data_IF_757868598161
#
_entry.id   IF_757868598161
#
_cell.length_a   1.000
_cell.length_b   1.000
_cell.length_c   1.000
_cell.angle_alpha   90.00
_cell.angle_beta   90.00
_cell.angle_gamma   90.00
#
_symmetry.space_group_name_H-M   'P 1'
#
loop_
_entity.id
_entity.type
_entity.pdbx_description
1 polymer ?
#
# COMPACT_ATOMS: atom_id res chain seq x y z
N UNK A 1 41.86 45.88 -20.14
CA UNK A 1 40.75 47.07 -20.78
C UNK A 1 39.70 46.89 -21.16
N UNK A 2 38.97 47.99 -21.48
CA UNK A 2 37.59 48.03 -21.52
C UNK A 2 36.72 47.20 -21.97
N UNK A 3 35.08 46.95 -22.17
CA UNK A 3 34.47 47.70 -21.90
C UNK A 3 32.93 46.64 -21.28
N UNK A 4 32.31 46.88 -20.80
CA UNK A 4 30.87 46.39 -20.70
C UNK A 4 29.54 46.72 -21.50
N UNK A 5 28.61 45.63 -21.42
CA UNK A 5 26.89 46.64 -21.96
C UNK A 5 26.58 45.32 -21.36
N UNK A 6 25.21 46.22 -20.93
CA UNK A 6 24.22 45.58 -20.27
C UNK A 6 22.94 45.89 -20.89
N UNK A 7 21.55 45.12 -21.33
CA UNK A 7 20.34 45.83 -21.13
C UNK A 7 19.34 45.12 -19.98
N UNK A 8 18.85 45.93 -19.14
CA UNK A 8 17.96 45.57 -18.51
C UNK A 8 16.35 46.36 -19.37
N UNK A 9 15.19 46.21 -19.44
CA UNK A 9 14.07 46.88 -19.66
C UNK A 9 12.79 46.50 -18.55
N UNK A 10 12.35 46.78 -17.91
CA UNK A 10 11.51 46.49 -16.81
C UNK A 10 9.77 47.03 -17.24
N UNK A 11 9.20 47.37 -16.23
CA UNK A 11 7.53 46.72 -16.69
C UNK A 11 6.76 47.75 -16.98
N UNK A 12 5.00 47.56 -17.50
CA UNK A 12 4.37 48.22 -17.62
C UNK A 12 2.83 48.23 -16.68
N UNK A 13 2.80 49.60 -16.28
CA UNK A 13 1.83 49.51 -15.86
C UNK A 13 1.06 51.38 -15.95
N UNK A 14 -0.39 50.59 -16.18
CA UNK A 14 -0.81 52.07 -16.04
C UNK A 14 -2.28 51.90 -15.65
N UNK A 15 -3.21 52.49 -14.77
CA UNK A 15 -4.69 53.11 -14.63
C UNK A 15 -4.28 54.76 -14.37
N UNK A 16 -5.19 55.30 -14.79
CA UNK A 16 -6.43 56.06 -13.70
C UNK A 16 -7.60 56.39 -13.68
N UNK A 17 -8.82 56.50 -12.63
CA UNK A 17 -9.54 57.03 -12.09
C UNK A 17 -10.58 56.96 -13.10
N UNK A 18 -11.99 57.58 -12.09
CA UNK A 18 -12.20 58.43 -11.11
C UNK A 18 -14.01 57.93 -11.02
N UNK A 19 -14.04 58.06 -9.45
CA UNK A 19 -15.08 58.82 -8.72
C UNK A 19 -16.57 58.13 -9.06
N UNK A 20 -17.37 57.68 -8.13
CA UNK A 20 -19.21 57.69 -8.27
C UNK A 20 -19.61 57.40 -6.92
N UNK A 21 -20.65 58.56 -6.15
CA UNK A 21 -21.15 58.36 -5.09
C UNK A 21 -22.75 58.67 -5.23
N UNK A 22 -23.67 58.16 -4.52
CA UNK A 22 -24.21 57.38 -3.53
C UNK A 22 -25.60 57.23 -3.42
N UNK A 23 -26.07 55.79 -2.50
CA UNK A 23 -26.99 55.34 -2.63
C UNK A 23 -27.20 54.21 -1.29
N UNK A 24 -27.69 54.46 0.12
CA UNK A 24 -28.01 53.49 0.75
C UNK A 24 -29.82 53.10 1.33
N UNK A 25 -30.01 51.90 1.50
CA UNK A 25 -31.43 51.87 2.46
C UNK A 25 -31.07 50.87 3.43
N UNK A 26 -31.46 50.48 4.35
CA UNK A 26 -31.45 49.34 5.23
C UNK A 26 -32.19 48.13 5.10
N UNK A 27 -31.70 47.37 6.59
CA UNK A 27 -32.49 45.87 5.84
C UNK A 27 -34.08 45.78 6.86
N UNK A 28 -34.47 44.67 7.01
CA UNK A 28 -36.09 44.30 7.99
C UNK A 28 -35.67 43.08 8.45
N UNK A 29 -36.11 42.97 9.71
CA UNK A 29 -36.32 42.02 10.45
C UNK A 29 -36.93 42.00 11.50
N UNK A 30 -37.37 41.41 12.50
CA UNK A 30 -38.39 40.00 12.23
C UNK A 30 -40.14 39.74 12.64
N UNK A 31 -40.54 38.82 12.45
CA UNK A 31 -41.61 38.34 12.98
C UNK A 31 -42.18 37.76 13.75
N UNK A 32 -42.66 37.68 14.49
CA UNK A 32 -42.74 36.51 15.97
C UNK A 32 -43.85 35.26 15.92
N UNK A 33 -43.45 34.47 16.40
CA UNK A 33 -44.91 33.75 17.40
C UNK A 33 -45.85 33.23 17.04
N UNK A 34 -46.17 31.84 16.94
CA UNK A 34 -47.80 31.27 17.83
C UNK A 34 -47.30 30.02 17.91
N UNK A 35 -47.49 29.28 19.01
CA UNK A 35 -47.95 28.03 19.56
C UNK A 35 -49.09 27.54 19.12
N UNK A 36 -48.83 25.71 19.39
CA UNK A 36 -50.17 25.46 19.75
C UNK A 36 -50.06 23.99 19.02
N UNK A 37 -50.29 22.99 19.88
CA UNK A 37 -51.50 21.96 19.59
C UNK A 37 -50.97 20.86 18.77
N UNK A 38 -49.77 19.83 19.01
CA UNK A 38 -50.84 18.39 19.80
C UNK A 38 -51.71 17.75 19.00
N UNK A 39 -51.82 16.67 18.07
CA UNK A 39 -52.83 15.68 18.52
C UNK A 39 -52.22 14.22 18.37
N UNK A 40 -52.17 13.41 19.17
CA UNK A 40 -51.89 11.90 18.92
C UNK A 40 -53.31 11.63 18.74
N UNK A 41 -52.96 9.88 18.24
CA UNK A 41 -54.21 9.00 18.21
C UNK A 41 -53.92 7.86 17.99
N UNK A 42 -53.88 6.49 18.73
CA UNK A 42 -53.48 5.16 18.24
C UNK A 42 -54.77 4.57 17.71
N UNK A 43 -54.11 3.26 16.92
CA UNK A 43 -54.88 1.87 16.98
C UNK A 43 -53.92 0.74 16.38
N UNK A 44 -53.61 -0.12 16.89
CA UNK A 44 -53.87 -1.09 17.74
C UNK A 44 -53.94 -2.48 16.26
N UNK A 45 -53.33 -3.37 17.66
CA UNK A 45 -53.29 -4.79 16.88
C UNK A 45 -54.15 -5.66 16.57
N UNK A 46 -53.86 -7.00 15.54
CA UNK A 46 -53.96 -8.26 15.85
C UNK A 46 -53.57 -8.72 14.89
N UNK A 47 -53.45 -10.02 15.07
CA UNK A 47 -53.68 -11.14 14.46
C UNK A 47 -52.98 -12.15 13.09
N UNK A 48 -52.55 -12.87 13.01
CA UNK A 48 -52.21 -14.24 12.12
C UNK A 48 -53.19 -15.29 12.28
N UNK A 49 -53.59 -16.48 11.86
CA UNK A 49 -52.38 -17.20 11.01
C UNK A 49 -53.07 -17.88 10.28
N UNK A 50 -52.83 -18.63 9.23
CA UNK A 50 -52.98 -20.04 8.62
C UNK A 50 -52.73 -20.34 7.18
N UNK A 51 -52.25 -20.94 6.68
CA UNK A 51 -52.61 -22.30 5.58
C UNK A 51 -53.17 -21.57 4.26
N UNK A 52 -52.34 -22.09 2.71
CA UNK A 52 -52.93 -22.69 1.69
C UNK A 52 -52.70 -22.78 0.80
N UNK A 53 -52.37 -23.94 -0.13
CA UNK A 53 -52.13 -24.67 -1.47
C UNK A 53 -51.49 -24.10 -2.00
N UNK A 54 -51.60 -25.01 -3.42
CA UNK A 54 -50.67 -25.01 -4.64
C UNK A 54 -50.76 -24.47 -6.15
N UNK A 55 -50.14 -24.56 -6.63
CA UNK A 55 -50.07 -25.21 -7.99
C UNK A 55 -48.96 -24.61 -9.09
N UNK A 56 -48.29 -25.69 -9.72
CA UNK A 56 -48.54 -25.68 -11.58
C UNK A 56 -47.02 -24.89 -11.78
N UNK A 57 -45.68 -25.32 -11.98
CA UNK A 57 -45.04 -25.25 -13.47
C UNK A 57 -45.33 -24.87 -14.39
N UNK A 58 -44.96 -23.67 -15.36
CA UNK A 58 -44.61 -23.64 -16.30
C UNK A 58 -43.58 -23.11 -16.96
N UNK A 59 -42.77 -23.96 -17.82
CA UNK A 59 -41.68 -23.44 -18.99
C UNK A 59 -42.17 -22.95 -19.85
N UNK A 60 -41.50 -21.87 -20.43
CA UNK A 60 -41.76 -21.59 -21.66
C UNK A 60 -40.53 -21.85 -22.73
N UNK A 61 -40.73 -22.81 -23.73
CA UNK A 61 -39.76 -22.84 -24.99
C UNK A 61 -40.07 -22.13 -26.11
N UNK A 62 -39.27 -21.54 -26.74
CA UNK A 62 -39.46 -20.74 -27.79
C UNK A 62 -38.40 -21.37 -29.41
N UNK A 63 -39.67 -21.63 -30.25
CA UNK A 63 -38.49 -21.81 -31.54
C UNK A 63 -38.36 -20.25 -32.44
N UNK A 64 -37.73 -20.32 -33.14
CA UNK A 64 -36.47 -21.01 -33.99
C UNK A 64 -36.36 -20.85 -35.24
N UNK A 65 -35.20 -21.60 -35.77
CA UNK A 65 -35.26 -20.94 -37.56
C UNK A 65 -34.76 -20.28 -38.28
N UNK A 66 -33.32 -19.64 -38.19
CA UNK A 66 -32.94 -20.22 -39.89
C UNK A 66 -32.14 -20.55 -40.57
N UNK A 67 -31.88 -21.22 -41.35
CA UNK A 67 -30.43 -21.35 -42.15
C UNK A 67 -29.84 -21.49 -43.59
N UNK A 68 -29.64 -20.93 -44.03
CA UNK A 68 -28.85 -20.31 -45.30
C UNK A 68 -27.14 -21.40 -45.84
N UNK A 69 -27.09 -21.47 -46.74
CA UNK A 69 -26.21 -22.42 -47.21
C UNK A 69 -25.42 -21.66 -47.72
N UNK A 70 -23.94 -22.34 -47.97
CA UNK A 70 -22.71 -21.57 -49.19
C UNK A 70 -22.08 -22.76 -49.57
N UNK A 71 -21.81 -22.66 -50.80
CA UNK A 71 -21.27 -23.87 -51.75
C UNK A 71 -19.73 -23.25 -52.57
N UNK A 72 -19.62 -24.35 -53.31
CA UNK A 72 -17.88 -24.36 -53.42
C UNK A 72 -17.60 -23.73 -55.01
N UNK A 73 -16.10 -23.40 -54.89
CA UNK A 73 -15.24 -23.22 -55.80
C UNK A 73 -14.08 -22.79 -55.72
N UNK A 74 -13.21 -23.33 -56.15
CA UNK A 74 -11.64 -22.91 -56.16
C UNK A 74 -10.91 -22.17 -57.22
N UNK A 75 -9.25 -21.68 -57.20
CA UNK A 75 -9.27 -20.88 -57.84
C UNK A 75 -7.73 -20.54 -57.58
N UNK A 76 -6.49 -21.16 -57.53
CA UNK A 76 -5.38 -21.00 -58.21
C UNK A 76 -4.54 -19.49 -58.22
N UNK A 77 -2.90 -19.58 -57.97
CA UNK A 77 -1.83 -18.85 -57.98
C UNK A 77 -1.50 -17.52 -57.16
N UNK A 78 -0.36 -17.45 -57.14
CA UNK A 78 0.45 -15.75 -57.07
C UNK A 78 1.12 -15.66 -56.08
N UNK A 79 2.48 -15.82 -56.39
CA UNK A 79 3.71 -15.42 -55.59
C UNK A 79 3.92 -14.23 -55.00
N UNK A 80 4.80 -14.51 -53.76
CA UNK A 80 5.67 -12.95 -53.25
C UNK A 80 5.58 -12.89 -51.94
N UNK A 81 7.04 -12.54 -51.49
CA UNK A 81 7.70 -12.69 -50.16
C UNK A 81 7.33 -11.12 -49.39
N UNK A 82 7.12 -10.99 -48.19
CA UNK A 82 6.35 -9.83 -47.01
C UNK A 82 7.10 -8.74 -47.01
N UNK A 83 6.02 -7.82 -46.53
CA UNK A 83 6.83 -7.08 -45.37
C UNK A 83 6.14 -7.15 -44.00
N UNK A 84 6.51 -6.81 -43.04
CA UNK A 84 6.73 -7.27 -41.23
C UNK A 84 5.27 -6.38 -40.94
N UNK A 85 4.62 -7.69 -39.95
CA UNK A 85 3.13 -7.45 -39.31
C UNK A 85 3.82 -6.46 -37.99
N UNK A 86 3.50 -5.50 -37.64
CA UNK A 86 3.24 -5.08 -36.56
C UNK A 86 2.00 -5.32 -35.54
N UNK A 87 2.10 -6.14 -34.44
CA UNK A 87 1.67 -6.94 -33.54
C UNK A 87 1.00 -5.84 -32.55
N UNK A 88 0.10 -5.72 -32.68
CA UNK A 88 -0.71 -4.84 -31.87
C UNK A 88 -1.46 -6.59 -30.93
N UNK A 89 -0.87 -5.83 -29.40
CA UNK A 89 -1.61 -7.06 -28.63
C UNK A 89 -2.18 -5.95 -27.77
N UNK A 90 -3.88 -6.16 -27.95
CA UNK A 90 -4.53 -5.20 -27.00
C UNK A 90 -5.18 -6.04 -25.64
N UNK A 91 -4.33 -6.14 -24.47
CA UNK A 91 -4.84 -7.10 -23.58
C UNK A 91 -5.18 -6.37 -22.28
N UNK A 92 -6.42 -5.96 -22.79
CA UNK A 92 -7.68 -5.89 -21.79
C UNK A 92 -8.03 -6.78 -20.47
N UNK A 93 -7.42 -6.43 -19.49
CA UNK A 93 -7.48 -7.84 -18.46
C UNK A 93 -8.79 -6.97 -17.78
N UNK A 94 -9.77 -8.18 -17.85
CA UNK A 94 -11.29 -8.12 -17.74
C UNK A 94 -11.27 -9.43 -16.43
N UNK A 95 -11.29 -9.48 -15.17
CA UNK A 95 -11.92 -10.44 -14.34
C UNK A 95 -13.11 -10.53 -14.41
N UNK A 96 -13.41 -11.54 -14.81
CA UNK A 96 -15.44 -12.39 -14.87
C UNK A 96 -15.19 -13.09 -13.46
N UNK A 97 -16.03 -13.02 -13.01
CA UNK A 97 -16.67 -13.80 -11.40
C UNK A 97 -17.29 -15.30 -11.93
N UNK A 98 -17.50 -16.40 -11.81
CA UNK A 98 -17.65 -17.41 -12.65
C UNK A 98 -18.15 -18.06 -11.22
N UNK A 99 -20.03 -17.69 -10.84
CA UNK A 99 -20.26 -18.64 -9.90
C UNK A 99 -20.21 -20.42 -10.47
N UNK A 100 -20.06 -21.04 -10.00
CA UNK A 100 -20.59 -22.79 -9.77
C UNK A 100 -20.98 -23.36 -8.74
N UNK A 101 -22.36 -23.98 -9.06
CA UNK A 101 -23.00 -24.58 -7.53
C UNK A 101 -22.87 -26.33 -8.83
N UNK A 102 -22.29 -27.26 -7.70
CA UNK A 102 -22.26 -28.29 -8.07
C UNK A 102 -22.12 -29.59 -6.68
N UNK A 103 -23.29 -30.32 -6.88
CA UNK A 103 -23.51 -31.39 -5.85
C UNK A 103 -22.45 -32.53 -6.63
N UNK A 104 -22.27 -33.43 -6.00
CA UNK A 104 -21.77 -34.82 -5.81
C UNK A 104 -20.96 -35.50 -5.28
N UNK A 105 -21.42 -36.59 -4.62
CA UNK A 105 -21.75 -37.52 -3.22
C UNK A 105 -20.71 -38.74 -3.16
N UNK A 106 -20.01 -38.77 -2.19
CA UNK A 106 -19.24 -39.85 -1.60
C UNK A 106 -18.45 -41.43 -1.70
N UNK A 107 -17.20 -41.08 -1.63
CA UNK A 107 -16.86 -42.47 -1.38
C UNK A 107 -15.43 -42.49 -0.73
N UNK A 108 -15.05 -43.43 0.24
CA UNK A 108 -13.79 -43.90 0.41
C UNK A 108 -13.20 -43.62 1.67
N UNK A 109 -13.57 -44.08 2.90
CA UNK A 109 -12.84 -44.28 4.20
C UNK A 109 -10.92 -44.70 3.87
N UNK A 110 -9.90 -43.86 4.46
CA UNK A 110 -8.76 -44.49 4.00
C UNK A 110 -7.82 -43.97 5.51
N UNK A 111 -7.54 -44.32 6.84
CA UNK A 111 -6.99 -44.17 7.28
C UNK A 111 -5.65 -44.30 7.08
N UNK A 112 -5.34 -43.02 7.13
CA UNK A 112 -3.78 -42.27 7.52
C UNK A 112 -3.17 -42.21 8.79
N UNK A 113 -1.87 -43.20 9.52
CA UNK A 113 -1.44 -42.82 10.61
C UNK A 113 -0.45 -41.49 10.47
N UNK A 114 -1.23 -40.89 11.67
CA UNK A 114 -0.05 -39.80 11.95
C UNK A 114 1.03 -40.33 12.01
N UNK A 115 2.42 -39.97 11.92
CA UNK A 115 3.72 -39.98 12.25
C UNK A 115 3.97 -38.37 12.66
N UNK A 116 4.50 -38.29 14.50
CA UNK A 116 4.50 -36.98 15.13
C UNK A 116 6.18 -37.24 15.11
N UNK A 117 6.70 -36.50 13.49
CA UNK A 117 8.29 -36.31 13.82
C UNK A 117 8.54 -35.58 14.74
N UNK A 118 9.20 -35.38 15.99
CA UNK A 118 9.48 -34.30 16.38
C UNK A 118 11.03 -33.63 16.15
N UNK A 119 11.00 -32.59 15.82
CA UNK A 119 12.67 -31.86 15.34
C UNK A 119 12.88 -30.81 16.49
N UNK A 120 14.07 -31.62 17.19
CA UNK A 120 15.06 -30.50 18.24
C UNK A 120 15.27 -29.60 17.17
N UNK A 121 14.61 -28.14 18.61
CA UNK A 121 15.28 -26.92 18.19
C UNK A 121 16.59 -26.59 18.84
N UNK A 122 17.93 -27.01 18.61
CA UNK A 122 18.78 -26.57 19.39
C UNK A 122 19.05 -24.79 19.98
N UNK A 123 18.44 -24.79 20.72
CA UNK A 123 18.77 -23.34 21.43
C UNK A 123 20.26 -22.87 21.49
N UNK A 124 20.99 -22.12 20.40
CA UNK A 124 22.37 -21.71 21.15
C UNK A 124 22.23 -20.50 21.84
N UNK A 125 22.15 -20.95 23.35
CA UNK A 125 22.53 -19.69 24.66
C UNK A 125 23.78 -19.37 24.13
N UNK A 126 23.61 -17.83 23.68
CA UNK A 126 25.05 -16.79 23.99
C UNK A 126 25.02 -16.61 25.50
N UNK A 127 25.74 -17.33 26.74
CA UNK A 127 26.27 -16.37 27.47
C UNK A 127 27.42 -15.62 27.63
N UNK A 128 26.72 -14.40 27.23
CA UNK A 128 27.96 -13.16 27.48
C UNK A 128 28.36 -13.19 29.06
N UNK A 129 29.36 -13.56 29.58
CA UNK A 129 29.88 -13.55 30.85
C UNK A 129 30.88 -12.11 30.68
N UNK A 130 29.97 -11.07 31.42
CA UNK A 130 30.23 -9.63 31.75
C UNK A 130 30.56 -9.72 32.75
N UNK A 131 32.49 -9.58 32.68
CA UNK A 131 33.28 -9.55 33.44
C UNK A 131 32.95 -8.06 34.22
N UNK A 132 32.39 -7.36 35.38
CA UNK A 132 32.14 -6.35 35.93
C UNK A 132 33.87 -5.54 36.71
N UNK A 133 34.59 -5.18 36.31
CA UNK A 133 35.37 -4.10 36.75
C UNK A 133 35.49 -2.81 37.29
N UNK A 134 34.95 -2.48 38.52
CA UNK A 134 34.82 -0.74 38.76
C UNK A 134 35.97 -0.41 38.86
N UNK A 135 35.99 0.98 38.16
CA UNK A 135 37.35 1.61 38.29
C UNK A 135 36.83 3.13 38.25
N UNK A 136 36.83 4.00 39.28
CA UNK A 136 36.21 5.39 39.08
C UNK A 136 37.62 6.26 38.61
N UNK A 137 37.15 7.53 37.66
CA UNK A 137 37.92 8.51 37.56
C UNK A 137 37.18 9.36 36.70
N UNK A 138 36.88 10.38 37.15
CA UNK A 138 36.39 11.70 36.05
C UNK A 138 37.24 12.21 34.99
N UNK A 139 36.91 12.81 33.89
CA UNK A 139 37.67 13.12 32.83
C UNK A 139 36.39 13.67 31.83
N UNK A 140 37.27 14.99 31.44
CA UNK A 140 36.50 15.74 30.29
C UNK A 140 35.81 15.02 29.19
N UNK A 141 34.14 15.79 29.33
CA UNK A 141 33.52 15.52 27.92
C UNK A 141 34.14 15.95 26.79
N UNK A 142 35.03 15.64 26.30
CA UNK A 142 35.43 15.64 24.67
C UNK A 142 34.33 15.02 23.69
N UNK A 143 33.74 16.26 23.39
CA UNK A 143 32.27 15.73 22.11
C UNK A 143 32.63 15.37 21.30
N UNK A 144 33.08 14.04 21.09
CA UNK A 144 33.22 13.13 19.83
C UNK A 144 32.25 13.45 19.07
N UNK A 145 32.38 14.22 17.79
CA UNK A 145 31.18 14.34 16.82
C UNK A 145 31.36 13.01 16.55
N UNK A 146 30.01 12.20 16.60
CA UNK A 146 29.34 10.61 16.14
C UNK A 146 29.76 11.02 14.80
N UNK A 147 30.56 9.91 13.94
CA UNK A 147 31.06 10.22 12.98
C UNK A 147 29.63 10.06 11.92
N UNK A 148 28.73 10.54 11.37
CA UNK A 148 27.57 10.57 10.74
C UNK A 148 27.66 9.46 9.47
N UNK A 149 28.26 8.39 9.11
CA UNK A 149 28.12 7.30 8.42
C UNK A 149 26.51 6.93 8.64
N UNK A 150 26.45 6.93 7.17
CA UNK A 150 24.67 5.86 6.60
C UNK A 150 25.07 4.52 7.68
N UNK A 151 24.07 4.31 8.35
CA UNK A 151 23.83 2.56 8.81
C UNK A 151 23.89 1.48 7.58
N UNK A 152 24.00 0.12 8.04
CA UNK A 152 23.49 -0.75 6.95
C UNK A 152 21.73 -0.78 6.79
N UNK A 153 20.98 -0.99 5.83
CA UNK A 153 19.53 -1.18 5.60
C UNK A 153 19.40 -2.33 5.72
N UNK A 154 18.26 -2.62 6.91
CA UNK A 154 17.71 -4.39 6.73
C UNK A 154 16.08 -3.95 6.38
N UNK A 155 15.60 -4.55 5.48
CA UNK A 155 14.15 -5.17 5.41
C UNK A 155 14.30 -6.92 5.44
N UNK A 156 13.29 -7.02 6.38
CA UNK A 156 12.06 -8.10 6.84
C UNK A 156 10.67 -8.20 5.95
N UNK A 157 10.33 -9.32 5.26
CA UNK A 157 9.40 -9.77 4.41
C UNK A 157 8.33 -10.02 5.96
N UNK A 158 7.56 -9.33 6.04
CA UNK A 158 6.04 -9.55 6.91
C UNK A 158 5.23 -10.90 5.89
N UNK A 159 4.40 -10.43 5.36
CA UNK A 159 3.54 -10.75 4.34
C UNK A 159 2.68 -9.67 3.67
N UNK A 160 2.18 -10.37 2.29
CA UNK A 160 1.48 -9.47 1.55
C UNK A 160 2.70 -8.23 1.19
N UNK A 161 2.24 -6.79 1.35
CA UNK A 161 3.24 -5.60 1.34
C UNK A 161 3.84 -5.38 2.30
N UNK A 162 3.44 -5.84 3.43
CA UNK A 162 3.64 -6.05 5.03
C UNK A 162 5.68 -6.24 4.93
N UNK A 163 6.47 -5.08 5.49
CA UNK A 163 7.93 -4.97 5.60
C UNK A 163 7.85 -4.50 6.66
N UNK A 164 9.12 -4.88 7.46
CA UNK A 164 10.18 -4.09 7.76
C UNK A 164 11.28 -3.28 7.61
N UNK A 165 11.47 -2.28 7.96
CA UNK A 165 12.69 -1.55 7.05
C UNK A 165 13.54 -1.30 8.09
N UNK A 166 14.61 -1.21 8.58
CA UNK A 166 15.09 -0.84 9.84
C UNK A 166 17.05 0.30 9.15
N UNK A 167 17.31 0.72 9.83
CA UNK A 167 18.76 1.27 9.83
C UNK A 167 19.05 1.70 11.11
N UNK A 168 20.46 1.47 11.46
CA UNK A 168 20.66 1.34 12.65
C UNK A 168 20.05 1.09 14.13
N UNK A 169 19.60 2.12 14.74
CA UNK A 169 18.78 2.14 15.66
C UNK A 169 17.10 2.17 14.93
N UNK A 170 16.54 3.10 14.10
CA UNK A 170 15.38 3.17 13.62
C UNK A 170 14.88 2.20 12.61
N UNK A 171 13.89 2.23 13.09
CA UNK A 171 13.10 1.31 12.16
C UNK A 171 11.48 1.67 12.15
N UNK A 172 11.16 1.04 10.59
CA UNK A 172 9.76 1.54 10.24
C UNK A 172 9.01 0.19 9.80
N UNK A 173 7.45 -0.25 10.25
CA UNK A 173 6.89 -1.12 9.30
C UNK A 173 6.14 -0.69 8.71
N UNK A 174 5.40 -1.10 7.38
CA UNK A 174 5.07 -0.96 6.35
C UNK A 174 3.92 -1.81 6.25
N UNK A 175 2.43 -1.50 5.92
CA UNK A 175 1.28 -2.14 5.39
C UNK A 175 1.57 -3.54 6.32
N UNK A 176 1.75 -3.78 7.77
CA UNK A 176 2.28 -5.07 8.00
C UNK A 176 1.43 -5.28 9.05
N UNK A 177 0.68 -4.50 9.71
CA UNK A 177 -0.44 -4.39 10.87
C UNK A 177 -1.82 -5.20 10.71
N UNK A 178 -1.67 -6.62 9.97
CA UNK A 178 -2.87 -7.28 9.21
C UNK A 178 -3.03 -8.84 10.10
N UNK A 179 -4.06 -9.40 10.31
CA UNK A 179 -4.12 -10.72 10.30
C UNK A 179 -5.26 -11.31 8.74
N UNK A 180 -6.03 -11.12 8.73
CA UNK A 180 -7.33 -11.96 8.12
C UNK A 180 -6.93 -11.18 6.62
N UNK A 181 -6.27 -11.19 5.73
CA UNK A 181 -6.33 -11.09 4.43
C UNK A 181 -7.92 -11.42 3.24
N UNK A 182 -7.92 -10.48 2.65
CA UNK A 182 -8.86 -11.88 0.86
C UNK A 182 -7.85 -13.17 1.25
N UNK A 183 -8.40 -13.97 1.10
CA UNK A 183 -7.27 -15.68 0.95
C UNK A 183 -6.63 -15.42 -0.83
N UNK A 184 -7.07 -14.62 -1.42
CA UNK A 184 -6.30 -14.31 -2.41
C UNK A 184 -4.45 -13.75 -1.92
N UNK A 185 -4.24 -13.37 -1.08
CA UNK A 185 -2.50 -12.89 -0.57
C UNK A 185 -2.77 -13.58 1.11
N UNK A 186 -1.27 -13.29 0.93
CA UNK A 186 -0.77 -13.78 2.39
C UNK A 186 -0.89 -13.15 3.82
N UNK A 187 -0.87 -13.70 4.73
CA UNK A 187 -1.38 -13.10 6.36
C UNK A 187 -0.10 -13.55 6.75
N UNK A 188 0.38 -12.53 7.45
CA UNK A 188 1.50 -12.99 9.07
C UNK A 188 1.20 -14.20 9.41
N UNK A 189 1.66 -14.47 10.17
CA UNK A 189 1.33 -15.90 11.06
C UNK A 189 0.72 -15.57 12.57
N UNK A 190 -0.01 -16.19 13.36
CA UNK A 190 -0.01 -15.65 14.24
C UNK A 190 0.89 -15.43 15.58
N UNK A 191 2.24 -16.47 15.40
CA UNK A 191 3.58 -15.58 15.99
C UNK A 191 4.08 -14.50 15.67
N UNK A 192 4.30 -14.12 14.40
CA UNK A 192 4.21 -12.93 13.64
C UNK A 192 3.49 -11.79 14.40
N UNK A 193 2.36 -11.87 14.50
CA UNK A 193 1.37 -10.62 14.76
C UNK A 193 1.88 -10.56 16.37
N UNK A 194 1.78 -11.67 17.08
CA UNK A 194 1.98 -11.53 18.60
C UNK A 194 3.48 -10.99 18.57
N UNK A 195 4.60 -11.65 18.13
CA UNK A 195 5.94 -11.00 17.88
C UNK A 195 5.64 -9.15 17.75
N UNK A 196 5.29 -8.89 16.29
CA UNK A 196 5.01 -7.44 16.09
C UNK A 196 4.22 -6.62 16.87
N UNK A 197 3.20 -6.77 17.57
CA UNK A 197 2.44 -6.29 19.06
C UNK A 197 3.22 -6.31 20.42
N UNK A 198 3.65 -7.48 20.45
CA UNK A 198 4.01 -7.50 21.63
C UNK A 198 5.18 -6.79 22.09
N UNK A 199 6.05 -6.48 20.35
CA UNK A 199 7.67 -5.88 20.50
C UNK A 199 8.92 -6.81 20.56
N UNK A 200 8.51 -7.71 20.21
CA UNK A 200 9.53 -8.95 19.84
C UNK A 200 10.21 -8.71 18.93
N UNK A 201 11.65 -9.13 19.01
CA UNK A 201 12.60 -9.16 17.88
C UNK A 201 12.08 -10.27 16.84
N UNK A 202 12.07 -9.36 15.76
CA UNK A 202 13.00 -8.03 15.17
C UNK A 202 11.63 -6.96 15.15
N UNK A 203 10.57 -7.00 15.51
CA UNK A 203 9.88 -5.89 15.77
C UNK A 203 9.80 -5.05 16.85
N UNK A 204 10.86 -5.23 17.85
CA UNK A 204 11.28 -4.37 18.79
C UNK A 204 11.69 -3.05 18.07
N UNK A 205 11.50 -2.04 19.28
CA UNK A 205 11.36 -0.80 18.88
C UNK A 205 11.08 0.24 17.70
N UNK A 206 9.73 -0.29 17.21
CA UNK A 206 9.60 0.38 16.08
C UNK A 206 8.96 1.71 16.16
N UNK A 207 9.40 2.76 15.79
CA UNK A 207 9.44 4.03 15.41
C UNK A 207 7.66 4.32 15.19
N UNK A 208 8.00 4.34 13.81
CA UNK A 208 6.84 4.62 13.20
C UNK A 208 6.20 2.99 12.13
N UNK A 209 4.94 3.23 12.02
CA UNK A 209 4.24 2.29 11.55
C UNK A 209 3.39 3.12 10.23
N UNK A 210 3.64 2.55 9.05
CA UNK A 210 3.11 3.02 8.08
C UNK A 210 1.96 2.16 7.32
N UNK A 211 0.76 3.40 7.03
CA UNK A 211 -0.31 2.58 6.34
C UNK A 211 -0.45 2.85 5.18
N UNK A 212 -0.59 2.59 3.85
CA UNK A 212 -0.72 3.26 2.66
C UNK A 212 -2.63 3.28 2.29
N UNK A 213 -2.84 2.12 2.83
CA UNK A 213 -4.80 2.30 2.61
C UNK A 213 -5.39 0.85 3.50
N UNK A 214 -6.68 1.16 3.24
CA UNK A 214 -8.14 0.86 4.08
C UNK A 214 -8.00 -0.94 3.56
N UNK A 215 -7.53 -1.48 3.12
CA UNK A 215 -7.49 -2.96 2.58
C UNK A 215 -7.07 -4.38 4.16
N UNK A 216 -7.81 -5.32 3.99
CA UNK A 216 -7.45 -6.20 4.97
C UNK A 216 -6.20 -6.59 4.84
N UNK A 217 -5.31 -6.69 3.69
CA UNK A 217 -4.32 -7.15 3.30
C UNK A 217 -2.95 -6.17 3.53
N UNK A 218 -3.54 -5.31 3.86
CA UNK A 218 -2.16 -4.05 4.41
C UNK A 218 -2.72 -3.28 6.32
N UNK A 219 -3.64 -3.73 6.46
CA UNK A 219 -4.15 -3.42 7.78
C UNK A 219 -5.67 -3.56 8.03
N UNK A 220 -5.27 -4.11 9.88
CA UNK A 220 -6.48 -4.83 10.50
C UNK A 220 -6.51 -3.45 11.77
N UNK A 221 -7.61 -2.57 11.93
CA UNK A 221 -7.61 -1.68 13.18
C UNK A 221 -7.90 -2.25 14.53
N UNK A 222 -7.98 -3.83 14.87
CA UNK A 222 -7.75 -4.30 15.88
C UNK A 222 -6.33 -4.45 16.12
N UNK A 223 -5.45 -5.33 15.38
CA UNK A 223 -3.70 -5.19 14.90
C UNK A 223 -3.43 -4.04 14.96
N UNK A 224 -3.76 -3.17 14.68
CA UNK A 224 -3.05 -1.63 15.13
C UNK A 224 -3.33 -1.19 16.15
N UNK A 225 -4.73 -1.18 16.76
CA UNK A 225 -5.05 -0.76 18.35
C UNK A 225 -4.17 -1.57 19.00
N UNK A 226 -4.11 -2.54 19.07
CA UNK A 226 -2.96 -3.68 20.24
C UNK A 226 -1.13 -3.76 20.24
N UNK A 227 -1.11 -2.96 18.07
CA UNK A 227 0.51 -2.56 18.39
C UNK A 227 0.20 -1.41 19.00
N UNK A 228 -0.49 -0.31 18.85
CA UNK A 228 -0.31 1.01 19.68
C UNK A 228 -0.22 0.55 21.34
N UNK A 229 -1.42 0.21 21.60
CA UNK A 229 -1.67 -0.45 22.88
C UNK A 229 -0.43 -1.37 23.79
N UNK A 230 0.79 -1.46 22.88
CA UNK A 230 2.50 -2.45 23.63
C UNK A 230 2.76 -1.25 23.32
N UNK A 231 3.61 -0.75 21.90
CA UNK A 231 4.43 -0.21 21.83
C UNK A 231 4.35 0.78 21.78
N UNK A 232 4.32 1.29 23.16
CA UNK A 232 4.14 3.15 23.84
C UNK A 232 4.47 3.87 22.77
N UNK A 233 6.11 3.47 22.36
CA UNK A 233 6.80 4.78 21.22
C UNK A 233 6.62 4.93 20.18
N UNK A 234 5.98 3.85 19.82
CA UNK A 234 5.44 3.79 18.47
C UNK A 234 4.22 5.01 17.70
N UNK A 235 4.86 5.24 16.65
CA UNK A 235 3.87 6.15 16.17
C UNK A 235 3.01 5.99 14.65
N UNK A 236 1.61 5.46 15.00
CA UNK A 236 1.10 5.11 13.06
C UNK A 236 0.91 6.35 12.44
N UNK A 237 0.83 6.34 11.15
CA UNK A 237 0.56 7.26 9.57
C UNK A 237 -0.28 6.50 9.22
N UNK A 238 -1.69 6.92 8.88
CA UNK A 238 -1.63 6.23 7.70
C UNK A 238 -3.45 7.69 7.46
N UNK A 239 -4.03 7.10 6.44
CA UNK A 239 -4.75 7.44 6.17
C UNK A 239 -6.17 8.15 6.87
N UNK A 240 -7.16 8.64 6.49
CA UNK A 240 -7.85 9.42 7.15
C UNK A 240 -9.01 8.30 7.54
N UNK A 241 -9.82 7.45 6.37
CA UNK A 241 -10.45 6.04 6.23
C UNK A 241 -9.76 5.11 7.21
N UNK A 242 -8.41 4.52 7.35
CA UNK A 242 -8.26 3.62 7.97
C UNK A 242 -8.16 4.16 9.74
N UNK A 243 -7.56 5.38 9.77
CA UNK A 243 -7.82 5.76 11.33
C UNK A 243 -9.20 6.15 11.65
N UNK A 244 -10.12 6.52 10.84
CA UNK A 244 -11.60 6.04 11.21
C UNK A 244 -11.95 5.19 11.92
N UNK A 245 -11.56 3.49 11.20
CA UNK A 245 -11.89 2.23 11.48
C UNK A 245 -10.88 2.15 13.10
N UNK A 246 -9.99 2.32 12.95
CA UNK A 246 -9.35 2.41 14.38
C UNK A 246 -9.84 2.70 15.23
N UNK A 247 -10.35 4.32 15.17
CA UNK A 247 -11.05 4.78 16.17
C UNK A 247 -12.56 4.02 16.37
N UNK A 248 -13.37 3.32 15.77
CA UNK A 248 -13.94 2.50 16.22
C UNK A 248 -13.92 1.16 16.65
N UNK A 249 -12.72 0.83 16.63
CA UNK A 249 -12.22 -0.70 17.17
C UNK A 249 -11.62 -0.33 18.18
N UNK A 250 -10.36 0.82 18.41
CA UNK A 250 -9.74 0.95 19.73
C UNK A 250 -10.93 0.97 21.20
N UNK A 251 -10.09 0.25 21.89
CA UNK A 251 -10.83 0.42 23.72
C UNK A 251 -10.60 1.69 24.24
N UNK A 252 -9.52 2.13 24.35
CA UNK A 252 -9.20 3.25 24.42
C UNK A 252 -8.66 4.48 23.32
N UNK A 253 -9.08 5.24 22.49
CA UNK A 253 -8.95 5.74 21.46
C UNK A 253 -8.18 7.01 22.44
N UNK A 254 -8.29 7.53 23.46
CA UNK A 254 -7.66 8.37 24.32
C UNK A 254 -6.27 8.46 24.62
N UNK A 255 -5.82 7.10 25.01
CA UNK A 255 -4.62 6.79 25.06
C UNK A 255 -3.59 6.36 23.88
N UNK A 256 -4.35 6.83 22.33
CA UNK A 256 -3.94 6.30 21.33
C UNK A 256 -3.63 7.01 20.10
N UNK A 257 -4.72 8.83 20.31
CA UNK A 257 -4.76 9.74 19.36
C UNK A 257 -3.40 10.31 19.23
N UNK A 258 -3.01 10.30 20.00
CA UNK A 258 -2.01 11.41 20.28
C UNK A 258 -0.57 11.02 19.47
N UNK A 259 -0.35 9.36 19.14
CA UNK A 259 -0.01 8.95 18.28
C UNK A 259 0.00 8.57 17.44
N UNK A 260 -1.56 8.49 16.54
CA UNK A 260 -1.64 8.89 15.11
C UNK A 260 -1.98 9.77 14.26
N UNK A 261 -1.10 9.56 13.51
CA UNK A 261 -1.13 10.72 12.22
C UNK A 261 -1.76 10.66 11.42
N UNK A 262 -3.35 11.37 10.94
CA UNK A 262 -4.14 10.67 10.21
C UNK A 262 -3.47 11.95 9.12
N UNK A 263 -3.71 10.88 8.05
CA UNK A 263 -3.35 11.94 6.74
C UNK A 263 -4.88 12.23 5.80
N UNK A 264 -5.21 13.16 5.57
CA UNK A 264 -5.97 13.27 5.05
C UNK A 264 -6.14 14.22 3.56
N UNK A 265 -5.58 13.31 2.02
CA UNK A 265 -5.06 14.50 1.09
C UNK A 265 -6.03 14.40 0.09
N UNK A 266 -6.40 15.20 -0.78
CA UNK A 266 -7.05 15.27 -2.30
C UNK A 266 -6.05 13.76 -2.75
N UNK A 267 -6.66 13.84 -3.90
CA UNK A 267 -5.90 12.67 -5.15
C UNK A 267 -5.17 13.94 -5.86
N UNK A 268 -3.79 13.15 -5.54
CA UNK A 268 -2.52 14.33 -6.06
C UNK A 268 -2.37 15.33 -5.39
N UNK A 269 -2.91 15.25 -4.12
CA UNK A 269 -1.94 16.20 -2.83
C UNK A 269 -1.02 15.57 -2.31
N UNK A 270 0.39 16.07 -1.96
CA UNK A 270 1.36 15.70 -1.08
C UNK A 270 1.67 16.70 0.12
N UNK A 271 2.15 15.79 1.02
CA UNK A 271 2.49 16.09 2.15
C UNK A 271 3.71 15.35 2.79
N UNK A 272 3.86 16.70 3.63
CA UNK A 272 5.73 16.33 3.66
C UNK A 272 5.86 16.36 5.38
N UNK A 273 6.05 15.48 6.18
CA UNK A 273 6.16 15.93 7.70
C UNK A 273 7.65 15.36 8.25
N UNK A 274 7.77 15.48 9.48
CA UNK A 274 8.80 14.42 10.25
C UNK A 274 8.54 14.21 11.42
N UNK A 275 8.02 12.34 11.16
CA UNK A 275 7.22 12.14 12.48
C UNK A 275 8.82 10.78 13.03
N UNK A 276 8.41 10.31 14.35
CA UNK A 276 9.73 9.67 14.75
C UNK A 276 11.12 9.87 14.26
N UNK A 277 11.21 11.17 13.85
CA UNK A 277 12.70 11.59 13.86
C UNK A 277 12.69 11.30 12.08
N UNK A 278 11.89 10.70 11.31
CA UNK A 278 12.08 10.06 9.68
C UNK A 278 11.32 11.11 9.35
N UNK A 279 12.03 11.36 8.01
CA UNK A 279 11.03 12.36 6.91
C UNK A 279 10.35 11.36 6.44
N UNK A 280 8.97 11.71 6.25
CA UNK A 280 8.39 11.45 4.87
C UNK A 280 7.20 12.50 4.40
N UNK A 281 7.70 11.89 2.60
CA UNK A 281 6.36 12.57 1.79
C UNK A 281 5.63 11.38 1.52
N UNK A 282 4.26 11.70 1.48
CA UNK A 282 3.56 11.50 1.32
C UNK A 282 2.30 12.28 0.05
N UNK A 283 1.75 10.99 -0.83
CA UNK A 283 0.87 11.28 -1.46
C UNK A 283 -0.09 10.60 -2.41
N UNK A 284 -1.61 10.84 -2.41
CA UNK A 284 -2.58 10.23 -2.45
C UNK A 284 -3.08 10.07 -4.02
N UNK A 285 -2.82 8.44 -4.59
CA UNK A 285 -2.87 8.38 -5.77
C UNK A 285 -4.63 7.46 -5.63
N UNK A 286 -5.30 7.47 -6.87
CA UNK A 286 -5.59 7.07 -6.42
C UNK A 286 -5.67 5.45 -7.09
N UNK A 287 -6.41 4.52 -6.31
CA UNK A 287 -6.07 3.00 -5.32
C UNK A 287 -6.60 2.10 -6.65
N UNK A 288 -5.71 0.50 -7.25
CA UNK A 288 -5.68 -0.32 -8.46
C UNK A 288 -7.26 -0.07 -8.86
N UNK A 289 -7.29 -0.49 -9.84
CA UNK A 289 -8.50 -0.03 -10.63
C UNK A 289 -8.86 1.16 -10.76
N UNK A 290 -8.63 2.26 -10.78
CA UNK A 290 -8.42 3.89 -10.46
C UNK A 290 -10.15 4.25 -9.85
N UNK A 291 -9.70 3.24 -8.40
CA UNK A 291 -10.81 3.70 -7.65
C UNK A 291 -10.17 4.92 -6.80
N UNK A 292 -11.40 5.57 -6.02
CA UNK A 292 -10.87 6.91 -4.94
C UNK A 292 -10.90 6.61 -3.76
N UNK A 293 -11.28 5.26 -3.41
CA UNK A 293 -11.66 4.54 -2.17
C UNK A 293 -11.18 2.93 -2.58
N UNK A 294 -10.45 2.15 -1.51
CA UNK A 294 -10.09 2.94 -0.32
C UNK A 294 -8.76 4.35 -0.73
N UNK A 295 -8.78 5.09 0.06
CA UNK A 295 -7.42 6.18 -0.17
C UNK A 295 -6.36 5.45 0.16
N UNK A 296 -5.62 5.49 -0.93
CA UNK A 296 -4.34 5.01 -1.35
C UNK A 296 -3.35 6.03 -1.42
N UNK A 297 -1.82 6.19 -0.41
CA UNK A 297 -0.89 6.82 -0.36
C UNK A 297 0.01 6.30 -0.41
N UNK A 298 1.07 7.00 -1.05
CA UNK A 298 2.31 6.63 -1.65
C UNK A 298 3.35 7.38 -0.47
N UNK A 299 4.49 6.57 -0.69
CA UNK A 299 5.03 7.13 0.59
C UNK A 299 7.02 6.94 0.17
N UNK A 300 7.10 8.46 0.32
CA UNK A 300 8.84 8.23 0.12
C UNK A 300 9.55 8.54 1.64
N UNK A 301 10.01 7.66 2.05
CA UNK A 301 10.72 7.98 3.34
C UNK A 301 12.03 8.10 3.77
N UNK A 302 12.66 8.99 4.54
CA UNK A 302 14.18 8.47 5.06
C UNK A 302 14.51 8.36 6.07
N UNK A 303 15.40 6.81 6.42
CA UNK A 303 15.94 6.45 7.54
C UNK A 303 17.58 6.16 7.84
N UNK A 304 18.19 6.34 8.46
CA UNK A 304 19.70 6.05 8.57
C UNK A 304 20.42 6.59 7.01
N UNK A 305 19.89 7.89 6.39
CA UNK A 305 20.53 7.43 5.14
C UNK A 305 20.32 7.01 4.03
N UNK A 306 18.85 5.81 4.16
CA UNK A 306 18.43 5.67 2.59
C UNK A 306 16.99 6.27 2.75
N UNK A 307 17.17 6.43 1.61
CA UNK A 307 15.79 6.82 0.62
C UNK A 307 14.75 5.89 0.13
N UNK A 308 13.34 5.70 0.75
CA UNK A 308 12.83 4.01 0.56
C UNK A 308 11.56 4.74 -0.10
N UNK A 309 10.93 4.21 -1.41
CA UNK A 309 9.60 4.40 -1.95
C UNK A 309 8.96 2.83 -1.55
N UNK A 310 7.59 3.59 -0.98
CA UNK A 310 6.83 2.38 -1.47
C UNK A 310 5.19 2.87 -2.02
N UNK A 311 5.14 2.29 -2.75
CA UNK A 311 3.69 2.51 -3.81
C UNK A 311 2.24 2.33 -2.94
N UNK A 312 2.32 1.60 -2.31
CA UNK A 312 0.97 1.17 -1.51
C UNK A 312 0.36 0.00 -2.92
N UNK A 313 -1.03 0.36 -3.08
CA UNK A 313 -1.62 0.25 -4.24
C UNK A 313 -1.48 1.17 -5.22
N UNK A 314 -1.07 1.63 -5.65
CA UNK A 314 -1.43 2.84 -7.06
C UNK A 314 -1.75 2.19 -8.45
N UNK A 315 -2.44 2.84 -9.45
CA UNK A 315 -3.07 2.65 -10.17
C UNK A 315 -1.95 2.66 -11.57
N UNK A 316 -0.36 2.24 -11.05
CA UNK A 316 0.47 2.40 -12.27
C UNK A 316 1.00 3.54 -12.67
N UNK A 317 0.29 4.32 -12.44
CA UNK A 317 0.56 5.70 -13.89
C UNK A 317 1.97 6.54 -13.28
N UNK A 318 2.52 6.48 -14.40
CA UNK A 318 3.86 7.39 -14.71
C UNK A 318 3.85 8.68 -13.74
N UNK A 319 2.53 9.04 -14.73
CA UNK A 319 2.51 10.71 -14.34
C UNK A 319 2.17 11.03 -12.81
N UNK A 320 1.47 10.25 -12.03
CA UNK A 320 1.83 9.88 -10.81
C UNK A 320 2.93 10.00 -9.62
N UNK A 321 3.50 9.08 -10.15
CA UNK A 321 4.94 8.98 -9.86
C UNK A 321 6.06 10.35 -10.21
N UNK A 322 5.72 10.62 -10.98
CA UNK A 322 6.31 12.12 -11.73
C UNK A 322 6.20 13.30 -10.71
N UNK A 323 4.40 13.53 -10.69
CA UNK A 323 4.09 14.67 -10.27
C UNK A 323 4.35 14.51 -8.36
N UNK A 324 4.56 12.93 -7.84
CA UNK A 324 5.16 12.92 -6.24
C UNK A 324 6.49 13.39 -6.05
N UNK A 325 7.51 13.62 -7.64
CA UNK A 325 9.07 13.92 -7.84
C UNK A 325 9.71 12.83 -7.35
N UNK A 326 9.17 11.28 -8.06
CA UNK A 326 10.13 10.60 -8.25
C UNK A 326 10.79 10.64 -9.57
N UNK A 327 12.17 10.25 -9.13
CA UNK A 327 13.24 10.36 -10.76
C UNK A 327 14.25 11.74 -10.73
N UNK A 328 13.82 12.70 -9.65
CA UNK A 328 14.33 13.78 -9.18
C UNK A 328 15.68 14.10 -8.23
N UNK A 329 15.22 12.67 -7.12
CA UNK A 329 16.71 12.56 -6.51
C UNK A 329 16.26 10.88 -6.13
N UNK A 330 17.62 10.34 -5.95
CA UNK A 330 17.63 8.89 -6.00
C UNK A 330 16.99 8.27 -4.74
N UNK A 331 16.60 6.55 -5.24
CA UNK A 331 15.73 5.72 -4.24
C UNK A 331 16.72 4.85 -4.18
N UNK A 332 16.89 4.52 -3.04
CA UNK A 332 18.17 3.63 -2.61
C UNK A 332 17.04 2.01 -2.70
N UNK A 333 15.64 1.89 -1.98
CA UNK A 333 14.98 0.92 -2.42
C UNK A 333 13.47 1.13 -2.44
N UNK A 334 13.02 0.71 -3.85
CA UNK A 334 11.75 0.27 -4.53
C UNK A 334 11.26 -0.66 -3.73
N UNK A 335 9.85 -0.18 -3.04
CA UNK A 335 8.92 -1.15 -2.99
C UNK A 335 8.01 -1.22 -3.53
N UNK A 336 7.68 -1.85 -4.30
CA UNK A 336 6.70 -1.71 -5.31
C UNK A 336 6.20 -3.63 -6.16
N UNK A 337 4.81 -3.54 -6.87
CA UNK A 337 4.54 -5.09 -6.88
C UNK A 337 5.22 -5.47 -7.63
N UNK A 338 4.56 -7.10 -8.13
CA UNK A 338 5.25 -8.33 -8.47
C UNK A 338 5.48 -7.31 -10.03
N UNK A 339 3.90 -6.83 -10.55
CA UNK A 339 3.95 -6.80 -11.90
C UNK A 339 4.74 -5.35 -12.36
N UNK A 340 4.84 -4.95 -11.31
CA UNK A 340 5.28 -3.37 -12.06
C UNK A 340 6.46 -3.36 -13.28
N UNK A 341 7.37 -4.60 -12.51
CA UNK A 341 8.99 -5.09 -13.65
C UNK A 341 8.40 -5.61 -14.82
N UNK A 342 6.88 -6.01 -14.90
CA UNK A 342 6.41 -6.14 -15.91
C UNK A 342 5.37 -5.80 -17.01
N UNK A 343 4.94 -4.67 -16.55
CA UNK A 343 4.22 -3.43 -16.93
C UNK A 343 4.84 -2.56 -17.71
N UNK A 344 4.89 -2.45 -19.03
CA UNK A 344 5.50 -1.65 -20.25
C UNK A 344 6.27 -0.05 -19.32
N UNK A 345 5.30 0.52 -18.92
CA UNK A 345 5.67 1.85 -18.78
C UNK A 345 5.97 2.12 -16.90
N UNK A 346 5.53 1.09 -16.14
CA UNK A 346 6.19 0.99 -15.03
C UNK A 346 7.34 0.60 -15.03
N UNK A 347 8.18 -0.77 -15.79
CA UNK A 347 9.34 -1.38 -16.34
C UNK A 347 9.73 0.37 -16.99
N UNK A 348 9.48 0.69 -17.83
CA UNK A 348 11.15 1.72 -18.34
C UNK A 348 10.59 2.89 -17.66
N UNK A 349 9.71 3.07 -16.57
CA UNK A 349 10.00 4.28 -15.21
C UNK A 349 11.27 3.90 -14.39
N UNK A 350 11.38 2.28 -14.15
CA UNK A 350 11.95 2.04 -13.19
C UNK A 350 13.77 2.38 -13.87
N UNK A 351 14.01 1.63 -15.14
CA UNK A 351 14.74 1.77 -15.94
C UNK A 351 15.39 2.68 -16.32
N UNK A 352 14.35 3.77 -16.68
CA UNK A 352 15.02 4.84 -17.38
C UNK A 352 14.83 6.44 -16.35
N UNK A 353 14.21 6.14 -15.65
CA UNK A 353 13.47 7.18 -15.07
C UNK A 353 13.92 7.13 -13.25
N UNK A 354 13.02 6.13 -12.70
CA UNK A 354 13.28 6.08 -11.01
C UNK A 354 15.37 5.76 -10.82
N UNK A 355 15.38 4.12 -11.28
CA UNK A 355 16.66 3.82 -11.27
C UNK A 355 17.08 3.56 -10.13
N UNK A 356 16.29 2.58 -9.18
CA UNK A 356 16.68 3.13 -7.86
C UNK A 356 17.55 1.15 -7.62
N UNK A 357 18.54 1.61 -6.29
CA UNK A 357 19.50 0.56 -6.36
C UNK A 357 18.96 -0.64 -6.48
N UNK A 358 17.83 -0.76 -5.53
CA UNK A 358 17.25 -2.15 -4.89
C UNK A 358 15.89 -2.43 -5.27
N UNK A 359 15.01 -2.95 -5.65
CA UNK A 359 13.98 -3.16 -6.07
C UNK A 359 13.45 -4.68 -5.28
N UNK A 360 12.65 -4.60 -4.71
CA UNK A 360 11.86 -5.53 -3.47
C UNK A 360 10.29 -5.53 -4.23
N UNK A 361 10.09 -6.95 -4.54
CA UNK A 361 8.47 -6.89 -5.33
C UNK A 361 7.78 -7.37 -3.82
N UNK A 362 6.33 -6.84 -4.34
CA UNK A 362 5.56 -7.00 -3.23
C UNK A 362 4.22 -7.46 -3.52
N UNK A 363 3.49 -8.00 -2.62
CA UNK A 363 1.77 -7.64 -2.92
C UNK A 363 1.37 -9.14 -4.60
N UNK A 364 2.27 -10.15 -4.08
CA UNK A 364 1.99 -11.35 -4.96
C UNK A 364 1.06 -11.98 -4.47
N UNK A 365 -0.11 -12.15 -5.19
CA UNK A 365 -1.29 -13.24 -5.30
C UNK A 365 -0.66 -14.64 -4.70
N UNK A 366 -1.63 -15.89 -3.89
CA UNK A 366 -0.85 -17.04 -3.67
C UNK A 366 -0.89 -17.63 -4.93
N UNK A 367 -2.08 -17.57 -6.02
CA UNK A 367 -1.91 -18.41 -7.07
C UNK A 367 -0.72 -18.17 -8.14
N UNK A 368 0.11 -17.01 -7.75
CA UNK A 368 1.35 -16.32 -8.84
C UNK A 368 2.55 -17.15 -7.98
N UNK A 369 2.73 -17.40 -7.15
CA UNK A 369 3.87 -17.52 -6.23
C UNK A 369 4.88 -19.01 -7.25
N UNK A 370 4.34 -19.78 -7.78
CA UNK A 370 4.62 -20.63 -8.54
C UNK A 370 4.84 -20.10 -10.24
N UNK A 371 4.94 -19.17 -10.77
CA UNK A 371 4.80 -18.64 -11.98
C UNK A 371 6.13 -16.87 -12.26
N UNK A 372 5.26 -16.55 -10.74
CA UNK A 372 6.37 -15.12 -10.81
C UNK A 372 8.05 -15.40 -10.59
N UNK A 373 8.35 -16.03 -10.14
CA UNK A 373 9.56 -16.53 -10.00
C UNK A 373 10.47 -16.15 -11.40
N UNK A 374 9.99 -17.30 -12.25
CA UNK A 374 10.35 -17.63 -13.75
C UNK A 374 10.07 -15.89 -14.73
N UNK A 375 9.00 -15.35 -14.07
CA UNK A 375 8.85 -14.21 -14.78
C UNK A 375 9.96 -13.48 -14.62
N UNK A 376 10.02 -12.75 -13.44
CA UNK A 376 10.92 -12.19 -12.53
C UNK A 376 12.38 -11.97 -13.39
N UNK A 377 12.68 -13.24 -13.22
CA UNK A 377 14.01 -13.97 -13.78
C UNK A 377 14.28 -13.15 -15.27
N UNK A 378 13.04 -13.02 -16.11
CA UNK A 378 13.00 -12.81 -17.19
C UNK A 378 13.77 -11.61 -17.66
N UNK A 379 13.35 -10.43 -16.69
CA UNK A 379 13.53 -9.23 -16.95
C UNK A 379 14.54 -8.55 -15.80
N UNK A 380 15.09 -9.75 -14.74
CA UNK A 380 16.40 -9.33 -13.66
C UNK A 380 17.60 -8.97 -14.48
N UNK A 381 17.64 -9.32 -15.84
CA UNK A 381 19.26 -8.73 -16.13
C UNK A 381 18.53 -6.89 -16.70
N UNK A 382 17.61 -6.68 -16.58
CA UNK A 382 17.66 -5.18 -16.94
C UNK A 382 17.70 -4.08 -15.69
N UNK A 383 17.93 -4.78 -14.02
CA UNK A 383 18.12 -4.43 -12.72
C UNK A 383 19.63 -4.50 -12.56
N UNK A 384 20.00 -3.57 -10.84
CA UNK A 384 20.89 -3.99 -10.58
C UNK A 384 20.56 -4.86 -9.50
N UNK A 385 19.65 -4.69 -9.08
CA UNK A 385 19.26 -5.76 -7.51
C UNK A 385 17.57 -5.88 -7.65
N UNK A 386 16.93 -6.78 -8.21
CA UNK A 386 15.84 -6.91 -7.65
C UNK A 386 15.10 -8.58 -7.74
N UNK A 387 14.31 -8.69 -6.67
CA UNK A 387 13.91 -9.24 -6.14
C UNK A 387 12.67 -9.76 -5.62
N UNK A 388 11.80 -10.59 -5.66
CA UNK A 388 10.22 -11.33 -4.99
C UNK A 388 10.53 -11.66 -3.28
N UNK A 389 9.97 -10.83 -2.96
CA UNK A 389 9.35 -10.75 -1.54
C UNK A 389 8.14 -12.43 -0.74
N UNK A 390 9.23 -13.44 -0.73
CA UNK A 390 8.40 -14.72 -0.43
C UNK A 390 8.61 -15.22 1.25
N UNK A 391 7.72 -15.97 1.28
CA UNK A 391 7.65 -16.80 2.98
C UNK A 391 8.38 -17.44 2.63
N UNK A 392 9.19 -16.89 3.87
CA UNK A 392 10.73 -18.25 3.95
C UNK A 392 12.18 -17.14 3.87
N UNK A 393 11.83 -16.42 2.99
CA UNK A 393 12.79 -15.50 2.57
C UNK A 393 13.40 -14.89 4.07
N UNK A 394 15.21 -14.84 4.11
CA UNK A 394 15.86 -13.92 5.28
C UNK A 394 16.09 -12.74 4.93
N UNK A 395 15.99 -11.97 6.05
CA UNK A 395 16.10 -10.70 6.42
C UNK A 395 17.14 -10.13 5.10
N UNK A 396 16.82 -8.94 4.15
CA UNK A 396 18.51 -8.88 3.78
C UNK A 396 18.72 -7.47 3.99
N UNK A 397 19.92 -7.44 4.27
CA UNK A 397 20.96 -6.64 4.94
C UNK A 397 21.94 -5.63 3.40
N UNK A 398 21.97 -4.31 3.26
CA UNK A 398 22.54 -3.79 2.36
C UNK A 398 23.66 -3.01 3.34
N UNK A 399 24.99 -3.48 3.54
CA UNK A 399 25.76 -2.62 3.85
C UNK A 399 25.72 -1.11 3.44
N UNK A 400 26.85 -0.12 4.49
CA UNK A 400 27.27 0.91 3.55
C UNK A 400 28.17 0.94 2.89
N UNK A 401 27.35 1.43 1.29
CA UNK A 401 28.17 1.49 0.41
C UNK A 401 29.11 2.31 0.66
N UNK A 402 31.03 2.22 0.59
CA UNK A 402 31.88 2.85 0.80
C UNK A 402 31.52 3.84 -0.91
N UNK A 403 30.85 5.08 -1.11
CA UNK A 403 31.03 5.05 -2.32
C UNK A 403 32.58 5.84 -3.04
N UNK A 404 33.10 5.29 -3.42
CA UNK A 404 34.54 5.30 -3.86
C UNK A 404 34.84 6.96 -4.67
N UNK A 405 36.07 7.35 -4.15
CA UNK A 405 36.01 8.96 -3.85
C UNK A 405 36.20 9.01 -5.65
#
# INVERSE_FOLDING_TARGET
>A
MFSSASSRVAPCVTQPGMTGQVATTKPLSPGTRTMGRSFATDSILRGGPDAGEQSATKIKRTAGGDRKRFGRRAGFWGSLLPPHRAVRCDAAYQVSEATMNGTGSAGGLGAVRRIVSAAAIGAVVWVGVACSTAGGGGGASDGAAVASGKAPLVLTYVASSGVLVGSGETKVLIDALFDKPNPEYRAPSAEVIEAMTAGMAPFDGVDVALVTHNHPDHFDPGVAARFLERQRKAVLVAPSDAVAELRKTAADWASLDRRVVSLDLAVGARDDRRVGGIALAAMRTLHSGDRESPMNLMYVLELGGWRVFHEGDSAGKVADFERFGLGGAPIDLALVHFWFPLEPNCAQFLQETLKPAHIALTHLPIRLEGDAPGKIDMVRKNYADVFLLLPGVPAKTWPVESRGR
#
